data_IF_183772435877
#
_entry.id   IF_183772435877
#
_cell.length_a   1.000
_cell.length_b   1.000
_cell.length_c   1.000
_cell.angle_alpha   90.00
_cell.angle_beta   90.00
_cell.angle_gamma   90.00
#
_symmetry.space_group_name_H-M   'P 1'
#
loop_
_entity.id
_entity.type
_entity.pdbx_description
1 polymer ?
#
# COMPACT_ATOMS: atom_id res chain seq x y z
N UNK A 1 -16.53 -81.13 43.12
CA UNK A 1 -15.18 -81.07 42.71
C UNK A 1 -15.38 -79.38 41.89
N UNK A 2 -14.29 -78.48 43.08
CA UNK A 2 -14.48 -77.22 43.21
C UNK A 2 -13.12 -76.85 42.78
N UNK A 3 -12.76 -75.82 41.31
CA UNK A 3 -12.24 -75.39 40.60
C UNK A 3 -11.61 -74.02 41.65
N UNK A 4 -10.72 -73.75 41.94
CA UNK A 4 -10.17 -72.40 42.27
C UNK A 4 -9.84 -71.73 41.33
N UNK A 5 -11.10 -70.47 41.59
CA UNK A 5 -10.61 -69.17 40.70
C UNK A 5 -9.63 -68.22 41.16
N UNK A 6 -8.74 -68.24 39.89
CA UNK A 6 -7.29 -67.33 39.96
C UNK A 6 -8.10 -66.00 39.77
N UNK A 7 -7.51 -64.85 40.48
CA UNK A 7 -7.98 -63.50 40.27
C UNK A 7 -6.66 -63.34 39.17
N UNK A 8 -7.13 -62.37 38.01
CA UNK A 8 -6.74 -61.68 37.22
C UNK A 8 -5.67 -60.96 37.66
N UNK A 9 -4.26 -61.03 36.76
CA UNK A 9 -2.94 -60.38 37.51
C UNK A 9 -3.43 -58.70 37.22
N UNK A 10 -2.99 -58.08 38.26
CA UNK A 10 -3.43 -56.94 38.14
C UNK A 10 -1.92 -55.87 37.21
N UNK A 11 -2.80 -55.00 36.62
CA UNK A 11 -1.70 -54.36 35.24
C UNK A 11 -1.24 -53.32 36.56
N UNK A 12 0.00 -53.06 36.63
CA UNK A 12 1.11 -52.24 36.99
C UNK A 12 1.22 -51.63 36.28
N UNK A 13 0.11 -50.28 36.70
CA UNK A 13 0.30 -49.13 35.74
C UNK A 13 1.78 -48.79 36.71
N UNK A 14 2.73 -48.13 36.09
CA UNK A 14 4.00 -47.25 36.21
C UNK A 14 3.54 -46.04 36.39
N UNK A 15 3.77 -45.62 37.73
CA UNK A 15 3.43 -44.09 38.03
C UNK A 15 4.40 -43.73 37.21
N UNK A 16 4.40 -42.34 36.89
CA UNK A 16 4.99 -41.31 36.10
C UNK A 16 6.11 -40.40 37.50
N UNK A 17 6.83 -40.11 37.12
CA UNK A 17 7.48 -39.41 38.23
C UNK A 17 7.70 -37.55 37.99
N UNK A 18 7.59 -37.37 39.11
CA UNK A 18 7.38 -35.82 38.80
C UNK A 18 8.87 -35.55 37.39
N UNK A 19 9.80 -35.88 38.22
CA UNK A 19 11.05 -35.30 37.28
C UNK A 19 11.20 -35.84 35.42
N UNK A 20 10.35 -37.01 35.61
CA UNK A 20 9.93 -36.76 34.11
C UNK A 20 8.98 -36.28 33.45
N UNK A 21 7.88 -36.09 34.20
CA UNK A 21 6.71 -34.66 33.59
C UNK A 21 8.00 -33.05 33.53
N UNK A 22 8.64 -32.91 34.26
CA UNK A 22 9.13 -32.00 34.06
C UNK A 22 10.17 -31.70 33.45
N UNK A 23 11.18 -32.57 33.20
CA UNK A 23 12.09 -32.59 31.70
C UNK A 23 11.15 -32.60 30.62
N UNK A 24 9.90 -32.99 30.28
CA UNK A 24 9.09 -33.33 28.93
C UNK A 24 9.02 -31.96 29.01
N UNK A 25 7.91 -31.76 29.95
CA UNK A 25 7.52 -29.63 29.64
C UNK A 25 8.96 -28.67 29.65
N UNK A 26 9.96 -28.72 30.03
CA UNK A 26 11.04 -27.44 29.82
C UNK A 26 11.66 -28.45 28.10
N UNK A 27 11.42 -29.33 27.60
CA UNK A 27 12.00 -29.43 26.66
C UNK A 27 10.92 -28.86 25.40
N UNK A 28 9.23 -29.18 25.41
CA UNK A 28 8.41 -28.73 25.04
C UNK A 28 8.49 -27.12 25.47
N UNK A 29 8.78 -26.48 26.39
CA UNK A 29 8.68 -24.90 26.18
C UNK A 29 9.93 -24.47 25.87
N UNK A 30 10.89 -25.29 25.58
CA UNK A 30 12.19 -24.89 25.01
C UNK A 30 11.28 -24.90 23.73
N UNK A 31 11.40 -25.96 22.73
CA UNK A 31 11.02 -25.83 21.04
C UNK A 31 10.03 -25.06 21.22
N UNK A 32 9.30 -24.44 21.55
CA UNK A 32 7.81 -23.64 21.62
C UNK A 32 9.02 -22.02 21.10
N UNK A 33 9.90 -22.27 22.46
CA UNK A 33 10.33 -20.70 22.43
C UNK A 33 11.23 -20.53 21.29
N UNK A 34 12.11 -21.45 20.59
CA UNK A 34 12.33 -21.47 19.59
C UNK A 34 11.69 -21.63 18.20
N UNK A 35 10.69 -21.76 18.50
CA UNK A 35 10.05 -22.33 16.87
C UNK A 35 8.94 -20.80 17.12
N UNK A 36 8.67 -20.18 17.86
CA UNK A 36 7.80 -18.94 18.10
C UNK A 36 7.59 -17.63 17.29
N UNK A 37 9.10 -17.48 17.53
CA UNK A 37 10.03 -16.21 16.46
C UNK A 37 9.79 -17.13 15.37
N UNK A 38 10.84 -18.47 14.88
CA UNK A 38 11.05 -18.85 13.36
C UNK A 38 8.92 -18.23 12.55
N UNK A 39 8.33 -18.85 13.62
CA UNK A 39 6.81 -18.75 12.81
C UNK A 39 6.37 -17.35 12.10
N UNK A 40 6.69 -16.74 13.31
CA UNK A 40 6.33 -15.32 12.97
C UNK A 40 6.99 -14.58 11.55
N UNK A 41 8.29 -14.71 11.85
CA UNK A 41 9.02 -14.68 10.28
C UNK A 41 8.93 -15.01 9.41
N UNK A 42 8.03 -16.29 9.30
CA UNK A 42 7.73 -16.95 8.29
C UNK A 42 6.24 -16.37 7.54
N UNK A 43 5.51 -15.84 8.09
CA UNK A 43 4.17 -15.52 8.06
C UNK A 43 4.08 -13.94 8.09
N UNK A 44 5.04 -13.15 8.24
CA UNK A 44 5.44 -11.93 8.07
C UNK A 44 6.60 -12.24 6.43
N UNK A 45 7.03 -12.48 6.08
CA UNK A 45 8.02 -13.11 4.56
C UNK A 45 7.10 -13.51 3.64
N UNK A 46 5.65 -14.55 4.07
CA UNK A 46 3.77 -14.40 3.10
C UNK A 46 3.93 -13.33 2.53
N UNK A 47 3.34 -12.26 4.48
CA UNK A 47 2.39 -11.37 3.98
C UNK A 47 3.00 -10.24 2.92
N UNK A 48 4.71 -10.45 3.06
CA UNK A 48 5.40 -9.41 2.33
C UNK A 48 5.56 -9.65 0.70
N UNK A 49 5.38 -11.26 0.69
CA UNK A 49 5.42 -11.64 -0.84
C UNK A 49 4.03 -11.71 -1.23
N UNK A 50 2.84 -11.58 -0.85
CA UNK A 50 1.86 -10.90 -0.81
C UNK A 50 1.06 -9.22 -1.61
N UNK A 51 1.96 -8.99 -0.90
CA UNK A 51 2.17 -7.50 -1.40
C UNK A 51 2.97 -7.30 -2.42
N UNK A 52 4.05 -8.16 -2.54
CA UNK A 52 4.81 -7.81 -3.70
C UNK A 52 3.74 -8.62 -4.81
N UNK A 53 3.46 -9.09 -4.60
CA UNK A 53 2.25 -10.10 -5.91
C UNK A 53 1.22 -9.01 -6.22
N UNK A 54 0.14 -8.13 -5.31
CA UNK A 54 -0.55 -7.21 -5.36
C UNK A 54 0.12 -6.00 -6.60
N UNK A 55 1.33 -5.62 -5.97
CA UNK A 55 2.12 -4.31 -7.06
C UNK A 55 2.48 -4.98 -8.37
N UNK A 56 3.01 -6.64 -8.36
CA UNK A 56 3.10 -7.00 -9.84
C UNK A 56 1.36 -7.22 -10.79
N UNK A 57 0.49 -7.17 -10.01
CA UNK A 57 -0.73 -7.07 -10.75
C UNK A 57 -1.11 -5.68 -10.89
N UNK A 58 -0.78 -4.93 -10.42
CA UNK A 58 -0.67 -3.60 -10.90
C UNK A 58 -0.52 -2.95 -11.24
N UNK A 59 0.89 -3.66 -11.66
CA UNK A 59 1.94 -2.96 -12.86
C UNK A 59 1.64 -3.71 -14.12
N UNK A 60 1.42 -5.09 -14.11
CA UNK A 60 0.23 -5.31 -15.41
C UNK A 60 -0.68 -4.84 -15.54
N UNK A 61 -1.51 -4.06 -14.68
CA UNK A 61 -2.45 -3.32 -15.23
C UNK A 61 -2.01 -1.79 -15.80
N UNK A 62 -1.00 -1.26 -15.07
CA UNK A 62 -0.87 -0.02 -15.81
C UNK A 62 -0.46 -0.24 -16.56
N UNK A 63 0.61 -1.33 -17.01
CA UNK A 63 1.31 -1.19 -18.68
C UNK A 63 0.07 -1.37 -19.61
N UNK A 64 -0.73 -2.40 -19.11
CA UNK A 64 -1.62 -3.07 -20.17
C UNK A 64 -2.42 -1.70 -20.48
N UNK A 65 -2.83 -0.54 -19.55
CA UNK A 65 -3.51 0.27 -19.78
C UNK A 65 -2.93 0.92 -20.73
N UNK A 66 -1.13 1.61 -20.24
CA UNK A 66 -0.61 2.48 -21.36
C UNK A 66 -0.70 1.71 -22.67
N UNK A 67 -0.49 0.73 -23.13
CA UNK A 67 -0.40 0.02 -24.20
C UNK A 67 -1.63 0.39 -24.76
N UNK A 68 -2.59 0.32 -24.45
CA UNK A 68 -4.19 1.18 -24.95
C UNK A 68 -4.26 2.63 -25.27
N UNK A 69 -3.49 3.64 -23.79
CA UNK A 69 -4.06 4.61 -23.81
C UNK A 69 -2.92 5.69 -24.13
N UNK A 70 -1.83 5.11 -24.58
CA UNK A 70 -0.36 5.51 -24.83
C UNK A 70 0.59 6.52 -23.49
N UNK A 71 -0.35 6.42 -22.57
CA UNK A 71 -0.03 7.40 -21.36
C UNK A 71 -0.09 6.18 -20.26
N UNK A 72 0.58 6.22 -18.64
CA UNK A 72 -0.02 5.92 -17.71
C UNK A 72 -1.47 6.95 -17.06
N UNK A 73 -2.10 6.17 -16.29
CA UNK A 73 -3.52 7.30 -15.80
C UNK A 73 -3.02 8.24 -15.05
N UNK A 74 -4.25 9.40 -15.80
CA UNK A 74 -3.87 10.77 -14.35
C UNK A 74 -4.12 10.17 -12.80
N UNK A 75 -3.08 10.69 -12.18
CA UNK A 75 -2.82 10.21 -10.74
C UNK A 75 -4.19 10.65 -10.19
N UNK A 76 -4.86 11.85 -10.29
CA UNK A 76 -6.13 12.36 -9.61
C UNK A 76 -6.40 12.89 -10.94
N UNK A 77 -8.14 12.84 -10.90
CA UNK A 77 -8.78 13.75 -11.87
C UNK A 77 -9.45 14.47 -10.94
N UNK A 78 -9.94 15.64 -11.19
CA UNK A 78 -10.62 16.46 -10.45
C UNK A 78 -9.68 17.08 -9.19
N UNK A 79 -8.73 17.01 -8.66
CA UNK A 79 -7.67 17.00 -7.52
C UNK A 79 -7.49 18.67 -7.44
N UNK A 80 -7.28 19.35 -8.74
CA UNK A 80 -6.64 21.01 -9.15
C UNK A 80 -7.63 21.44 -8.76
N UNK A 81 -8.23 22.77 -8.17
CA UNK A 81 -8.63 23.60 -8.20
C UNK A 81 -9.07 24.00 -9.18
N UNK A 82 -10.17 23.97 -9.68
CA UNK A 82 -10.74 24.96 -11.15
C UNK A 82 -11.89 25.76 -10.67
N UNK A 83 -11.21 27.72 -10.74
CA UNK A 83 -11.96 28.69 -10.65
C UNK A 83 -13.10 28.71 -11.86
N UNK A 84 -14.32 28.40 -11.10
CA UNK A 84 -15.01 29.06 -12.09
C UNK A 84 -15.05 30.36 -12.90
N UNK A 85 -15.19 29.56 -14.31
CA UNK A 85 -15.22 30.44 -15.34
C UNK A 85 -16.43 31.91 -15.14
N UNK A 86 -15.94 33.12 -15.38
CA UNK A 86 -17.46 34.04 -14.92
C UNK A 86 -18.31 33.42 -15.98
N UNK A 87 -19.53 33.39 -14.68
CA UNK A 87 -21.04 33.29 -15.09
C UNK A 87 -21.21 31.54 -15.16
N UNK A 88 -20.12 30.80 -14.74
CA UNK A 88 -20.18 29.34 -14.60
C UNK A 88 -20.85 28.78 -13.10
N UNK A 89 -21.39 28.13 -12.70
CA UNK A 89 -21.50 27.57 -11.45
C UNK A 89 -20.33 27.19 -10.63
N UNK A 90 -19.88 26.96 -9.86
CA UNK A 90 -18.80 26.04 -8.91
C UNK A 90 -18.82 24.62 -9.14
N UNK A 91 -18.10 24.24 -9.95
CA UNK A 91 -18.16 22.47 -10.13
C UNK A 91 -17.10 22.04 -8.78
N UNK A 92 -18.01 21.05 -8.10
CA UNK A 92 -17.22 20.43 -6.95
C UNK A 92 -15.89 19.16 -7.48
N UNK A 93 -15.24 19.40 -7.10
CA UNK A 93 -13.59 18.60 -7.54
C UNK A 93 -14.13 16.97 -7.55
N UNK A 94 -13.40 16.66 -8.63
CA UNK A 94 -14.38 14.83 -8.90
C UNK A 94 -13.19 14.02 -7.87
N UNK A 95 -12.29 14.38 -7.46
CA UNK A 95 -10.95 13.17 -6.66
C UNK A 95 -11.05 11.92 -7.27
N UNK A 96 -11.00 11.94 -8.08
CA UNK A 96 -11.47 10.66 -9.08
C UNK A 96 -9.53 9.73 -8.88
N UNK A 97 -9.53 8.77 -7.99
CA UNK A 97 -8.67 7.90 -8.62
C UNK A 97 -8.19 7.18 -10.02
N UNK A 98 -6.84 7.35 -9.89
CA UNK A 98 -6.18 6.41 -10.96
C UNK A 98 -6.60 5.04 -11.50
N UNK A 99 -7.02 4.47 -9.71
CA UNK A 99 -7.12 2.93 -10.16
C UNK A 99 -8.54 2.90 -10.58
N UNK A 100 -9.55 3.53 -10.29
CA UNK A 100 -10.29 3.52 -11.02
C UNK A 100 -10.28 3.53 -12.73
N UNK A 101 -9.16 4.34 -13.40
CA UNK A 101 -9.15 3.50 -14.93
C UNK A 101 -8.41 2.75 -15.10
N UNK A 102 -7.80 1.72 -14.05
CA UNK A 102 -7.07 0.15 -14.19
C UNK A 102 -8.17 -0.80 -13.85
N UNK A 103 -8.85 -0.77 -13.34
CA UNK A 103 -10.14 -1.60 -12.85
C UNK A 103 -10.33 -2.16 -14.12
N UNK A 104 -10.56 -2.17 -15.34
CA UNK A 104 -10.89 -3.35 -16.44
C UNK A 104 -9.84 -4.51 -16.86
N UNK A 105 -8.46 -3.51 -16.64
CA UNK A 105 -7.16 -4.60 -16.63
C UNK A 105 -6.65 -5.34 -15.39
N UNK A 106 -7.63 -5.13 -14.31
CA UNK A 106 -7.20 -6.05 -12.95
C UNK A 106 -9.29 -6.61 -12.92
N UNK A 107 -9.21 -6.78 -14.09
CA UNK A 107 -10.01 -8.06 -14.08
C UNK A 107 -11.86 -7.79 -13.63
N UNK A 108 -11.72 -6.15 -13.09
CA UNK A 108 -12.55 -6.09 -12.58
C UNK A 108 -13.58 -4.66 -13.29
N UNK A 109 -14.56 -5.33 -14.37
CA UNK A 109 -14.84 -4.07 -15.68
C UNK A 109 -16.15 -3.80 -15.12
N UNK A 110 -16.77 -5.08 -14.17
CA UNK A 110 -18.20 -4.71 -13.67
C UNK A 110 -18.30 -3.75 -12.51
N UNK A 111 -17.24 -3.38 -11.92
CA UNK A 111 -16.95 -2.55 -10.60
C UNK A 111 -16.66 -1.15 -11.21
N UNK A 112 -15.61 -1.33 -12.21
CA UNK A 112 -15.62 0.30 -13.18
C UNK A 112 -16.52 0.95 -13.67
N UNK A 113 -17.80 -0.05 -14.51
CA UNK A 113 -19.24 0.32 -15.09
C UNK A 113 -20.12 0.72 -13.92
N UNK A 114 -19.93 0.22 -12.57
CA UNK A 114 -20.79 0.68 -11.83
C UNK A 114 -20.89 2.16 -11.26
N UNK A 115 -19.65 2.40 -11.50
CA UNK A 115 -18.79 3.68 -10.75
C UNK A 115 -19.63 5.06 -12.09
N UNK A 116 -20.07 5.61 -11.21
CA UNK A 116 -20.42 7.33 -12.61
C UNK A 116 -19.16 8.07 -12.44
N UNK A 117 -18.00 8.26 -13.64
CA UNK A 117 -17.23 8.68 -13.50
C UNK A 117 -17.45 10.33 -14.13
N UNK A 118 -18.68 11.02 -13.88
CA UNK A 118 -18.87 12.47 -14.19
C UNK A 118 -19.56 13.39 -13.51
N UNK A 119 -19.00 12.39 -12.06
CA UNK A 119 -19.41 12.49 -10.44
C UNK A 119 -18.33 12.77 -9.67
N UNK A 120 -18.26 13.15 -8.57
CA UNK A 120 -17.17 12.97 -7.88
C UNK A 120 -17.42 11.84 -6.78
N UNK A 121 -15.77 11.33 -7.14
CA UNK A 121 -15.83 10.09 -6.20
C UNK A 121 -16.61 9.60 -5.07
N UNK A 122 -16.78 10.64 -3.89
CA UNK A 122 -17.62 10.67 -2.70
C UNK A 122 -19.20 10.96 -2.90
N UNK A 123 -19.70 11.24 -4.27
CA UNK A 123 -21.29 11.33 -4.73
C UNK A 123 -21.67 10.25 -4.28
N UNK A 124 -23.33 10.38 -3.76
CA UNK A 124 -23.66 9.41 -3.19
C UNK A 124 -24.41 8.07 -4.55
N UNK A 125 -24.54 8.60 -5.39
CA UNK A 125 -24.41 7.51 -6.52
C UNK A 125 -23.37 6.56 -6.12
N UNK A 126 -21.97 7.18 -6.00
CA UNK A 126 -20.64 5.91 -5.80
C UNK A 126 -20.43 5.41 -4.90
N UNK A 127 -21.02 5.84 -3.92
CA UNK A 127 -21.04 5.15 -2.65
C UNK A 127 -21.02 3.31 -2.36
N UNK A 128 -21.72 2.97 -3.17
CA UNK A 128 -21.80 1.60 -3.40
C UNK A 128 -20.45 0.88 -3.65
N UNK A 129 -20.34 1.65 -4.82
CA UNK A 129 -18.84 1.41 -5.49
C UNK A 129 -17.88 1.03 -5.08
N UNK A 130 -17.71 2.50 -3.99
CA UNK A 130 -16.44 2.95 -3.40
C UNK A 130 -16.28 2.12 -2.32
N UNK A 131 -17.38 1.86 -1.49
CA UNK A 131 -17.25 0.36 -0.58
C UNK A 131 -17.06 -0.82 -0.75
N UNK A 132 -16.91 -1.29 -2.02
CA UNK A 132 -16.41 -2.27 -1.95
C UNK A 132 -14.88 -2.49 -1.98
N UNK A 133 -14.63 -3.77 -1.30
CA UNK A 133 -13.24 -4.14 -0.65
C UNK A 133 -12.66 -4.99 -1.61
N UNK A 134 -11.49 -4.35 -1.93
CA UNK A 134 -10.56 -5.45 -3.63
C UNK A 134 -9.68 -5.36 -2.73
N UNK A 135 -9.10 -6.76 -1.93
CA UNK A 135 -8.03 -7.32 -1.37
C UNK A 135 -6.98 -6.80 -2.41
N UNK A 136 -6.74 -6.95 -3.55
CA UNK A 136 -5.37 -6.36 -4.46
C UNK A 136 -5.09 -5.24 -3.77
N UNK A 137 -5.96 -4.11 -3.13
CA UNK A 137 -5.43 -2.85 -2.83
C UNK A 137 -5.07 -2.76 -1.24
N UNK A 138 -5.25 -3.93 -0.51
CA UNK A 138 -4.87 -4.07 0.95
C UNK A 138 -3.46 -4.91 1.19
N UNK A 139 -3.08 -4.07 2.18
CA UNK A 139 -1.66 -5.08 2.36
C UNK A 139 -2.71 -5.60 4.09
N UNK A 140 -1.98 -7.37 4.05
CA UNK A 140 -2.67 -7.84 4.92
C UNK A 140 -1.43 -8.39 6.26
N UNK A 141 -0.77 -7.20 6.10
CA UNK A 141 0.01 -6.96 7.27
C UNK A 141 -0.55 -5.94 8.21
N UNK A 142 -1.60 -4.89 7.64
CA UNK A 142 -2.08 -3.40 8.20
C UNK A 142 -3.52 -4.36 8.93
N UNK A 143 -2.58 -3.83 10.50
CA UNK A 143 -4.36 -3.88 11.46
C UNK A 143 -4.72 -2.99 11.56
N UNK A 144 -5.76 -2.78 10.51
CA UNK A 144 -6.35 -1.71 10.65
C UNK A 144 -8.33 -1.59 9.75
N UNK A 145 -9.47 -1.29 9.70
CA UNK A 145 -10.12 -1.60 9.09
C UNK A 145 -10.00 -1.48 7.88
N UNK A 146 -10.42 -1.94 7.06
CA UNK A 146 -10.62 -1.30 5.55
C UNK A 146 -12.03 -0.96 4.84
N UNK A 147 -12.64 -0.36 5.74
CA UNK A 147 -13.75 0.75 5.56
C UNK A 147 -13.30 2.56 6.13
N UNK A 148 -13.70 3.21 5.65
CA UNK A 148 -13.66 4.46 6.22
C UNK A 148 -14.97 4.23 7.54
N UNK A 149 -14.86 4.00 8.61
CA UNK A 149 -15.59 4.72 9.41
C UNK A 149 -15.80 5.86 10.35
N UNK A 150 -17.25 6.54 10.54
CA UNK A 150 -16.99 8.07 10.86
C UNK A 150 -17.84 8.76 9.62
N UNK A 151 -17.18 10.04 10.04
CA UNK A 151 -17.97 11.09 9.15
C UNK A 151 -16.73 11.46 8.26
N UNK A 152 -16.87 12.37 6.98
CA UNK A 152 -16.07 12.43 5.71
C UNK A 152 -16.76 12.25 4.21
N UNK A 153 -15.75 12.67 3.53
CA UNK A 153 -16.61 13.08 2.61
C UNK A 153 -16.25 11.20 2.07
N UNK A 154 -15.20 10.90 2.45
CA UNK A 154 -15.59 8.84 1.86
C UNK A 154 -16.09 8.49 2.59
N UNK A 155 -16.89 8.65 3.74
CA UNK A 155 -17.41 7.89 4.59
C UNK A 155 -18.22 6.49 4.29
N UNK A 156 -17.46 5.42 4.24
CA UNK A 156 -17.87 4.07 3.84
C UNK A 156 -17.20 3.75 2.83
N UNK A 157 -16.58 4.34 2.50
CA UNK A 157 -15.38 3.67 1.21
C UNK A 157 -14.61 2.95 1.63
N UNK A 158 -13.76 2.02 0.75
CA UNK A 158 -12.78 1.16 1.04
C UNK A 158 -11.35 1.80 1.20
N UNK A 159 -10.52 1.20 1.73
CA UNK A 159 -9.06 2.01 1.98
C UNK A 159 -7.75 1.10 0.87
N UNK A 160 -6.80 1.89 0.77
CA UNK A 160 -5.75 1.42 0.16
C UNK A 160 -4.66 1.51 0.73
N UNK A 161 -3.83 0.65 0.90
CA UNK A 161 -2.17 0.92 1.55
C UNK A 161 -1.39 1.07 0.30
N UNK A 162 -1.49 1.00 -1.06
CA UNK A 162 -1.31 1.59 -2.31
C UNK A 162 -0.96 2.68 -2.22
N UNK A 163 -0.09 3.47 -2.69
CA UNK A 163 -0.31 4.95 -3.05
C UNK A 163 0.39 5.13 -4.61
N UNK A 164 0.11 6.44 -4.99
CA UNK A 164 0.62 6.69 -6.45
C UNK A 164 1.69 7.52 -6.44
N UNK A 165 3.12 7.55 -6.80
CA UNK A 165 4.01 8.78 -6.61
C UNK A 165 3.64 9.65 -6.93
N UNK A 166 3.41 11.08 -6.56
CA UNK A 166 3.41 12.46 -7.59
C UNK A 166 4.42 13.07 -7.42
N UNK A 167 5.66 12.70 -6.30
CA UNK A 167 6.80 13.27 -6.64
C UNK A 167 7.42 13.40 -5.07
N UNK A 168 7.96 14.36 -4.85
CA UNK A 168 9.27 14.86 -4.05
C UNK A 168 8.37 16.20 -3.52
N UNK A 169 8.40 16.46 -2.27
CA UNK A 169 7.60 18.09 -1.78
C UNK A 169 8.49 18.57 -1.53
N UNK A 170 9.80 18.53 -0.85
CA UNK A 170 11.01 19.68 -0.31
C UNK A 170 11.44 18.83 0.79
N UNK A 171 11.96 19.44 2.10
CA UNK A 171 12.43 18.83 2.89
C UNK A 171 11.64 18.36 4.23
N UNK A 172 12.12 17.42 4.84
CA UNK A 172 11.05 16.51 5.25
C UNK A 172 11.03 17.69 6.91
N UNK A 173 10.71 16.70 7.98
CA UNK A 173 10.60 17.56 9.45
C UNK A 173 11.25 18.25 10.27
N UNK A 174 12.81 17.62 10.12
CA UNK A 174 13.54 18.50 10.54
C UNK A 174 14.21 19.58 10.34
N UNK A 175 12.91 20.36 9.13
CA UNK A 175 13.24 21.54 8.43
C UNK A 175 12.37 22.33 9.08
N UNK A 176 12.73 23.38 9.39
CA UNK A 176 11.55 25.31 9.83
C UNK A 176 10.50 24.97 9.43
N UNK A 177 9.61 25.11 9.74
CA UNK A 177 7.89 25.32 8.78
C UNK A 177 8.10 26.01 7.62
N UNK A 178 9.00 27.19 7.64
CA UNK A 178 9.21 28.49 6.67
C UNK A 178 10.40 28.15 5.16
N UNK A 179 10.79 26.60 5.64
CA UNK A 179 11.66 26.17 4.59
C UNK A 179 10.79 25.65 3.06
N UNK A 180 11.23 26.36 2.03
CA UNK A 180 10.51 26.33 0.35
C UNK A 180 9.73 24.66 0.62
N UNK A 181 8.62 24.42 0.52
CA UNK A 181 8.36 22.90 -0.04
C UNK A 181 8.36 23.68 -2.28
N UNK A 182 8.67 22.44 -2.82
CA UNK A 182 9.40 22.23 -4.17
C UNK A 182 8.91 21.35 -4.47
N UNK A 183 6.94 20.89 -5.00
CA UNK A 183 6.38 20.43 -5.87
C UNK A 183 6.50 20.64 -7.32
N UNK A 184 7.13 20.54 -7.67
CA UNK A 184 7.23 21.18 -9.00
C UNK A 184 8.63 20.34 -9.84
N UNK A 185 8.82 20.41 -11.01
CA UNK A 185 9.97 19.73 -12.27
C UNK A 185 11.12 20.58 -11.66
N UNK A 186 12.43 19.92 -11.27
CA UNK A 186 12.04 18.10 -11.56
C UNK A 186 11.96 17.19 -10.46
N UNK A 187 11.48 17.60 -9.60
CA UNK A 187 10.89 16.57 -8.60
C UNK A 187 9.60 16.32 -8.44
N UNK A 188 8.97 15.93 -10.13
CA UNK A 188 7.50 15.42 -10.08
C UNK A 188 8.03 13.89 -10.58
N UNK A 189 7.19 13.06 -9.92
CA UNK A 189 7.02 11.44 -9.84
C UNK A 189 6.23 11.04 -11.73
N UNK A 190 5.68 10.35 -11.55
CA UNK A 190 4.56 9.86 -12.96
C UNK A 190 2.94 9.94 -12.57
N UNK A 191 2.78 9.44 -11.58
CA UNK A 191 1.14 9.84 -11.03
C UNK A 191 0.91 11.26 -10.51
N UNK A 192 0.56 11.89 -11.37
CA UNK A 192 0.28 13.28 -11.42
C UNK A 192 -1.06 13.94 -11.77
N UNK A 193 -1.58 15.26 -10.89
CA UNK A 193 -3.12 15.30 -11.00
C UNK A 193 -3.28 16.43 -12.57
N UNK A 194 -4.23 16.03 -12.95
CA UNK A 194 -4.85 16.30 -14.22
C UNK A 194 -3.97 15.86 -15.62
N UNK A 195 -2.98 15.81 -15.22
CA UNK A 195 -1.69 15.29 -16.17
C UNK A 195 -1.36 14.12 -16.53
N UNK A 196 -1.96 13.14 -17.40
CA UNK A 196 -1.33 12.08 -17.72
C UNK A 196 0.20 11.83 -18.09
N UNK A 197 0.84 10.99 -17.54
CA UNK A 197 2.40 10.74 -17.54
C UNK A 197 3.18 9.69 -18.97
N UNK A 198 3.67 9.71 -20.15
CA UNK A 198 3.89 9.13 -20.50
C UNK A 198 5.12 8.49 -20.57
N UNK A 199 5.40 7.09 -20.99
CA UNK A 199 6.59 6.31 -20.82
C UNK A 199 7.97 7.10 -21.29
N UNK A 200 7.77 7.54 -22.51
CA UNK A 200 8.96 8.28 -23.01
C UNK A 200 9.40 9.49 -22.46
N UNK A 201 8.37 10.13 -21.39
CA UNK A 201 8.84 11.02 -20.92
C UNK A 201 9.50 11.00 -19.26
N UNK A 202 10.03 9.69 -18.72
CA UNK A 202 10.62 9.30 -17.92
C UNK A 202 11.96 8.90 -18.35
N UNK A 203 12.77 10.57 -18.48
CA UNK A 203 14.24 10.27 -18.51
C UNK A 203 14.89 9.53 -17.89
N UNK A 204 14.97 9.32 -16.54
CA UNK A 204 15.97 8.75 -15.51
C UNK A 204 15.50 7.28 -16.11
N UNK A 205 14.54 6.33 -16.73
CA UNK A 205 14.60 4.99 -16.70
C UNK A 205 13.42 4.83 -16.20
N UNK A 206 12.61 3.88 -16.59
CA UNK A 206 11.45 2.98 -16.09
C UNK A 206 12.03 1.92 -15.10
N UNK A 207 12.73 1.28 -15.45
CA UNK A 207 13.24 0.58 -14.10
C UNK A 207 13.83 1.44 -12.77
N UNK A 208 14.29 2.69 -12.82
CA UNK A 208 14.36 3.80 -11.87
C UNK A 208 13.67 4.83 -11.35
N UNK A 209 12.72 4.63 -11.69
CA UNK A 209 11.49 5.47 -11.30
C UNK A 209 10.32 4.45 -10.91
N UNK A 210 9.42 5.00 -9.54
CA UNK A 210 8.61 4.36 -9.11
C UNK A 210 7.02 5.01 -9.40
N UNK A 211 6.48 4.27 -9.88
CA UNK A 211 4.97 4.69 -10.11
C UNK A 211 3.86 4.44 -9.07
N UNK A 212 4.09 3.28 -7.84
CA UNK A 212 3.54 3.40 -6.89
C UNK A 212 4.26 2.60 -5.70
N UNK A 213 3.87 3.23 -4.25
CA UNK A 213 4.56 2.05 -3.93
C UNK A 213 3.54 1.58 -2.50
N UNK A 214 4.15 1.00 -1.01
CA UNK A 214 2.91 0.77 -0.24
C UNK A 214 3.04 2.61 0.30
N UNK A 215 1.31 2.41 1.56
CA UNK A 215 2.05 4.10 2.45
C UNK A 215 1.57 3.00 4.00
N UNK A 216 2.10 3.97 4.84
CA UNK A 216 2.10 3.46 6.32
C UNK A 216 1.12 4.25 6.72
N UNK A 217 -0.38 3.46 7.23
CA UNK A 217 -1.48 3.57 8.09
C UNK A 217 -2.11 4.12 7.06
N UNK A 218 -3.77 3.80 7.07
CA UNK A 218 -4.98 4.31 6.51
C UNK A 218 -5.76 5.43 7.02
N UNK A 219 -5.41 6.71 6.47
CA UNK A 219 -5.95 7.56 6.80
C UNK A 219 -6.90 8.16 6.48
N UNK A 220 -8.02 8.62 6.90
CA UNK A 220 -9.64 9.52 6.57
C UNK A 220 -9.29 10.34 6.16
N UNK A 221 -10.08 10.47 4.48
CA UNK A 221 -10.40 11.54 3.86
C UNK A 221 -8.78 11.40 2.78
N UNK A 222 -7.80 10.17 2.90
CA UNK A 222 -6.87 10.82 2.12
C UNK A 222 -6.98 9.13 1.47
N UNK A 223 -6.51 7.90 2.01
CA UNK A 223 -5.87 6.98 1.62
C UNK A 223 -7.43 5.86 0.82
N UNK A 224 -8.57 6.10 0.76
CA UNK A 224 -9.51 5.62 -0.09
C UNK A 224 -9.29 5.50 -0.71
N UNK A 225 -9.75 3.99 -1.76
CA UNK A 225 -8.70 3.63 -3.28
C UNK A 225 -9.64 4.94 -4.02
N UNK A 226 -11.00 5.01 -4.22
CA UNK A 226 -11.20 5.97 -5.17
C UNK A 226 -11.06 7.49 -5.15
N UNK A 227 -10.50 7.58 -3.67
CA UNK A 227 -10.25 8.37 -3.15
C UNK A 227 -8.64 9.33 -4.33
N UNK A 228 -8.67 10.54 -4.94
CA UNK A 228 -7.84 10.51 -5.89
C UNK A 228 -6.21 11.40 -5.22
N UNK A 229 -7.09 11.79 -4.04
CA UNK A 229 -5.75 12.20 -2.59
C UNK A 229 -4.79 11.20 -2.05
N UNK A 230 -5.19 9.68 -2.55
CA UNK A 230 -4.18 8.76 -2.39
C UNK A 230 -2.44 9.01 -3.20
N UNK A 231 -2.11 10.12 -3.78
CA UNK A 231 -1.18 10.57 -4.72
C UNK A 231 -0.10 11.06 -3.50
N UNK A 232 1.15 10.41 -2.87
CA UNK A 232 1.86 11.11 -2.24
C UNK A 232 3.12 11.42 -2.77
N UNK A 233 3.52 12.74 -1.82
CA UNK A 233 4.96 13.32 -2.33
C UNK A 233 5.70 13.05 -0.87
N UNK A 234 7.06 12.66 -1.46
CA UNK A 234 7.56 12.13 -0.53
C UNK A 234 8.64 13.02 0.02
N UNK A 235 8.92 12.96 1.38
CA UNK A 235 10.12 14.16 1.90
C UNK A 235 10.94 14.05 1.68
N UNK A 236 12.02 14.88 1.15
CA UNK A 236 13.25 14.53 0.82
C UNK A 236 14.27 13.71 1.91
N UNK A 237 14.30 14.52 3.48
CA UNK A 237 15.31 14.01 4.45
C UNK A 237 14.31 13.03 5.20
N UNK A 238 13.23 12.44 4.72
CA UNK A 238 12.57 11.16 5.77
C UNK A 238 12.42 10.14 4.99
N UNK A 239 13.33 9.15 5.75
CA UNK A 239 13.19 7.81 5.44
C UNK A 239 11.49 7.12 5.73
N UNK A 240 12.21 5.68 5.14
CA UNK A 240 11.09 5.05 4.87
C UNK A 240 10.42 4.43 6.09
N UNK A 241 8.99 4.74 6.17
CA UNK A 241 8.68 4.16 7.27
C UNK A 241 8.94 5.60 8.43
N UNK A 242 9.68 6.70 8.69
CA UNK A 242 10.16 7.79 8.63
C UNK A 242 8.35 8.45 9.56
N UNK A 243 8.54 9.51 10.21
CA UNK A 243 7.74 10.27 10.61
C UNK A 243 7.35 11.42 9.90
N UNK A 244 6.24 11.91 9.48
CA UNK A 244 6.17 13.26 8.35
C UNK A 244 4.85 14.11 8.80
N UNK A 245 5.01 15.16 8.52
CA UNK A 245 4.29 15.93 9.01
C UNK A 245 2.89 16.02 8.34
N UNK A 246 3.06 15.76 7.13
CA UNK A 246 1.92 15.27 6.36
C UNK A 246 1.78 14.00 6.04
N UNK A 247 2.52 13.23 6.34
CA UNK A 247 1.81 11.84 6.90
C UNK A 247 1.96 11.32 5.81
N UNK A 248 2.25 11.67 4.42
CA UNK A 248 2.18 11.26 2.96
C UNK A 248 3.61 10.81 2.35
N UNK A 249 4.46 9.73 2.96
CA UNK A 249 5.64 9.29 2.57
C UNK A 249 5.65 7.70 2.83
N UNK A 250 6.56 7.08 1.55
CA UNK A 250 6.37 6.02 1.27
C UNK A 250 6.87 5.05 2.55
N UNK A 251 5.86 3.81 3.23
CA UNK A 251 5.99 3.05 4.24
C UNK A 251 5.02 1.87 4.20
N UNK A 252 5.16 1.01 4.92
CA UNK A 252 4.56 -0.56 5.60
C UNK A 252 4.76 -0.48 6.68
N UNK A 253 3.67 -1.82 6.82
CA UNK A 253 3.86 -2.30 8.20
C UNK A 253 5.13 -3.68 8.45
N UNK A 254 5.51 -3.48 7.61
CA UNK A 254 6.34 -4.79 6.67
C UNK A 254 7.89 -4.62 8.03
N UNK A 255 8.89 -5.48 8.11
CA UNK A 255 10.12 -4.18 8.84
C UNK A 255 10.85 -4.38 8.03
N UNK A 256 11.67 -3.10 8.25
CA UNK A 256 12.65 -2.89 7.55
C UNK A 256 12.43 -1.85 6.21
N UNK A 257 11.88 -1.83 5.70
CA UNK A 257 11.46 -1.06 4.29
C UNK A 257 9.93 -0.90 3.76
N UNK A 258 9.60 -1.00 2.62
CA UNK A 258 8.43 -1.01 1.87
C UNK A 258 8.56 -1.10 0.73
N UNK A 259 7.40 -2.17 0.18
CA UNK A 259 7.90 -2.17 -1.96
C UNK A 259 7.01 -0.73 -2.37
N UNK A 260 7.88 -1.39 -3.33
CA UNK A 260 7.72 -0.05 -4.43
C UNK A 260 7.12 -1.04 -6.15
N UNK A 261 6.52 -0.67 -6.69
CA UNK A 261 6.70 -0.90 -8.10
C UNK A 261 7.12 0.05 -8.89
N UNK A 262 8.00 -0.47 -10.12
CA UNK A 262 8.85 0.74 -10.56
C UNK A 262 7.80 1.16 -12.03
N UNK A 263 8.13 2.13 -12.91
CA UNK A 263 7.54 1.92 -14.35
C UNK A 263 7.28 0.82 -15.37
N UNK A 264 8.37 -0.08 -15.61
CA UNK A 264 8.78 -1.08 -16.17
C UNK A 264 8.11 -2.42 -15.51
N UNK A 265 7.23 -2.07 -14.15
CA UNK A 265 6.50 -3.02 -13.89
C UNK A 265 7.59 -4.25 -12.77
N UNK A 266 8.39 -3.93 -12.73
CA UNK A 266 9.30 -4.36 -11.59
C UNK A 266 8.59 -4.04 -10.39
N UNK A 267 8.88 -4.71 -9.09
CA UNK A 267 8.90 -4.29 -7.67
C UNK A 267 9.47 -4.74 -7.38
N UNK A 268 10.49 -3.92 -6.19
CA UNK A 268 11.71 -4.19 -5.29
C UNK A 268 11.14 -3.65 -3.95
N UNK A 269 11.88 -3.80 -2.94
CA UNK A 269 11.84 -3.84 -1.11
C UNK A 269 12.63 -2.72 -1.20
N UNK A 270 12.46 -1.64 -1.37
CA UNK A 270 12.87 -0.62 -0.94
C UNK A 270 13.81 -0.27 0.80
N UNK A 271 14.55 -0.70 1.15
CA UNK A 271 15.21 -0.27 3.18
C UNK A 271 14.80 1.14 3.25
N UNK A 272 14.52 0.53 4.69
CA UNK A 272 14.69 1.89 5.60
C UNK A 272 16.05 2.77 6.15
N UNK A 273 17.08 2.26 5.19
CA UNK A 273 18.57 2.61 5.40
C UNK A 273 18.76 3.17 4.08
N UNK A 274 17.64 3.14 2.96
CA UNK A 274 18.15 3.80 1.49
C UNK A 274 18.30 5.34 1.72
N UNK A 275 19.71 5.84 1.09
CA UNK A 275 20.22 6.89 1.40
C UNK A 275 19.03 8.18 0.84
N UNK A 276 18.89 9.16 1.19
CA UNK A 276 17.45 10.07 0.97
C UNK A 276 18.24 10.33 -0.58
N UNK A 277 19.07 10.59 -1.07
CA UNK A 277 19.32 11.31 -2.45
C UNK A 277 18.85 10.29 -3.43
N UNK A 278 19.38 8.42 -2.91
CA UNK A 278 18.58 7.30 -3.99
C UNK A 278 17.27 7.26 -3.52
N UNK A 279 16.80 7.27 -2.66
CA UNK A 279 15.29 7.29 -2.74
C UNK A 279 14.33 8.72 -3.58
N UNK A 280 14.82 9.93 -3.36
CA UNK A 280 14.41 11.05 -4.30
C UNK A 280 14.95 10.58 -6.10
N UNK A 281 16.07 10.22 -6.23
CA UNK A 281 16.14 9.77 -7.47
C UNK A 281 15.09 8.77 -7.82
N UNK A 282 14.94 7.67 -7.24
CA UNK A 282 13.83 6.88 -7.24
C UNK A 282 12.31 7.12 -7.48
N UNK A 283 12.01 8.62 -7.21
CA UNK A 283 10.40 8.73 -6.88
C UNK A 283 10.42 10.00 -7.94
N UNK A 284 11.41 10.43 -8.86
CA UNK A 284 11.01 11.81 -9.75
C UNK A 284 11.58 10.50 -11.09
N UNK A 285 10.94 11.52 -12.39
CA UNK A 285 10.51 10.89 -13.56
C UNK A 285 11.63 11.28 -14.66
N UNK A 286 12.43 12.65 -14.20
CA UNK A 286 13.10 13.42 -14.95
C UNK A 286 14.35 14.50 -14.00
N UNK A 287 14.45 14.10 -13.27
CA UNK A 287 15.54 14.50 -11.90
C UNK A 287 17.07 14.69 -12.91
N UNK A 288 17.25 13.69 -13.96
CA UNK A 288 18.98 13.60 -14.36
C UNK A 288 19.63 12.90 -13.19
N UNK A 289 18.91 12.22 -12.38
CA UNK A 289 19.82 11.61 -11.14
C UNK A 289 19.75 10.07 -11.80
N UNK A 290 21.02 9.97 -12.42
CA UNK A 290 21.24 8.81 -12.79
C UNK A 290 21.88 8.49 -11.74
N UNK A 291 21.39 6.76 -10.92
CA UNK A 291 22.32 6.22 -9.83
C UNK A 291 24.03 6.21 -11.34
#
# INVERSE_FOLDING_TARGET
>A
MDRPCFPPPRRVLRGFTLVELLVVIAIIAALVALLLPAVQMARESARRTTCQNHLKQIGLALLSYEGTAKSLPTGCVGCKPQPPAPGEPFRQPLLRSWRLDVLPQLELPALHQQFLHDRPAYDAANRTAAATVVDLFLCPSTDAPELHAGVGLFSGAAFTDYGGVYGVEGPGNEAPLSAQQVLADPYLGVMLYEVPTRLRSITDGLSHTTAVAELLNRRTGETEWVNGHTLFAHEQSTPINGGSLLSNNIGSPHPGGAQALFCDGHVAFLPNELEPAALTALLTRAGGETP
#
